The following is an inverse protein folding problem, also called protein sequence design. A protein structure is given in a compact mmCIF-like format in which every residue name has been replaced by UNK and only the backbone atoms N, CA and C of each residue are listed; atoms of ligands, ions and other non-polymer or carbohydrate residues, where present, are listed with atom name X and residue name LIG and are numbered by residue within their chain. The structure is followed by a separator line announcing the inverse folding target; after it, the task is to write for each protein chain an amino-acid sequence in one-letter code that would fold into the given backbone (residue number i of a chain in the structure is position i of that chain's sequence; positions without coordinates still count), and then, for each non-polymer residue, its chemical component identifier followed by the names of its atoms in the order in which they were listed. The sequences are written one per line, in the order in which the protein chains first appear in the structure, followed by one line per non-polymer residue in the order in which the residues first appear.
data_IF_800492940542
#
_entry.id   IF_800492940542
#
_cell.length_a   1.000
_cell.length_b   1.000
_cell.length_c   1.000
_cell.angle_alpha   90.00
_cell.angle_beta   90.00
_cell.angle_gamma   90.00
#
_symmetry.space_group_name_H-M   'P 1'
#
loop_
_entity.id
_entity.type
_entity.pdbx_description
1 polymer ?
#
# COMPACT_ATOMS: atom_id res chain seq x y z
N UNK A 1 6.44 -26.07 0.63
CA UNK A 1 5.02 -25.01 0.85
C UNK A 1 4.38 -24.70 -0.47
N UNK A 2 3.38 -25.47 -0.52
CA UNK A 2 2.73 -25.21 -1.94
C UNK A 2 1.54 -24.04 -1.81
N UNK A 3 1.74 -22.89 -2.94
CA UNK A 3 0.81 -21.99 -2.49
C UNK A 3 -0.31 -21.95 -3.42
N UNK A 4 -0.99 -22.52 -2.60
CA UNK A 4 -2.53 -22.86 -3.08
C UNK A 4 -2.89 -21.99 -4.20
N UNK A 5 -3.12 -21.75 -5.50
CA UNK A 5 -3.75 -21.40 -6.09
C UNK A 5 -4.53 -20.18 -5.65
N UNK A 6 -5.37 -19.39 -6.31
CA UNK A 6 -6.38 -18.25 -5.99
C UNK A 6 -7.48 -18.91 -6.67
N UNK A 7 -8.80 -19.27 -5.97
CA UNK A 7 -9.82 -19.47 -6.80
C UNK A 7 -10.40 -18.58 -7.55
N UNK A 8 -11.19 -18.50 -8.64
CA UNK A 8 -12.08 -17.72 -9.03
C UNK A 8 -12.44 -16.68 -8.98
N UNK A 9 -13.03 -16.08 -7.76
CA UNK A 9 -13.84 -15.37 -6.86
C UNK A 9 -12.62 -14.65 -6.09
N UNK A 10 -11.37 -15.35 -5.76
CA UNK A 10 -9.97 -14.29 -5.21
C UNK A 10 -9.27 -14.00 -6.60
N UNK A 11 -9.81 -14.26 -7.72
CA UNK A 11 -8.94 -13.47 -8.70
C UNK A 11 -9.73 -12.51 -9.28
N UNK A 12 -11.16 -12.01 -8.92
CA UNK A 12 -12.36 -11.18 -9.29
C UNK A 12 -11.59 -10.73 -8.63
N UNK A 13 -11.76 -10.67 -7.31
CA UNK A 13 -11.39 -9.52 -6.19
C UNK A 13 -10.05 -9.15 -6.32
N UNK A 14 -8.90 -9.65 -6.46
CA UNK A 14 -7.71 -9.00 -6.56
C UNK A 14 -7.54 -8.13 -7.38
N UNK A 15 -8.15 -9.05 -8.78
CA UNK A 15 -8.11 -7.81 -9.94
C UNK A 15 -9.09 -6.37 -9.69
N UNK A 16 -9.91 -6.37 -9.49
CA UNK A 16 -10.83 -5.08 -8.54
C UNK A 16 -9.56 -4.20 -7.56
N UNK A 17 -8.63 -4.99 -6.93
CA UNK A 17 -8.31 -4.48 -5.64
C UNK A 17 -6.94 -3.86 -6.70
N UNK A 18 -6.35 -4.40 -7.34
CA UNK A 18 -5.57 -3.45 -8.11
C UNK A 18 -5.94 -2.06 -9.46
N UNK A 19 -7.11 -2.54 -9.51
CA UNK A 19 -7.10 -1.40 -9.85
C UNK A 19 -7.83 -0.36 -8.85
N UNK A 20 -7.58 -0.37 -7.86
CA UNK A 20 -7.87 0.74 -6.64
C UNK A 20 -8.98 0.92 -6.01
N UNK A 21 -10.28 -0.26 -6.37
CA UNK A 21 -11.41 -0.12 -5.77
C UNK A 21 -11.45 -0.51 -4.22
N UNK A 22 -12.05 0.28 -3.90
CA UNK A 22 -12.26 0.25 -2.25
C UNK A 22 -13.33 -1.27 -2.05
N UNK A 23 -13.14 -1.73 -1.14
CA UNK A 23 -14.09 -2.78 -0.38
C UNK A 23 -15.64 -3.36 -0.88
N UNK A 24 -16.00 -1.96 -0.38
CA UNK A 24 -17.68 -1.43 -1.04
C UNK A 24 -17.70 -1.40 -2.04
N UNK A 25 -16.61 -0.75 -3.51
CA UNK A 25 -16.67 -0.64 -4.70
C UNK A 25 -16.99 -2.28 -5.12
N UNK A 26 -16.00 -2.92 -5.04
CA UNK A 26 -15.73 -4.33 -5.21
C UNK A 26 -16.80 -5.08 -4.96
N UNK A 27 -17.18 -4.83 -3.59
CA UNK A 27 -18.89 -5.62 -3.14
C UNK A 27 -19.98 -5.36 -4.03
N UNK A 28 -20.21 -3.90 -4.32
CA UNK A 28 -20.89 -3.75 -5.73
C UNK A 28 -20.47 -4.18 -6.90
N UNK A 29 -19.40 -4.16 -7.62
CA UNK A 29 -19.18 -5.00 -8.94
C UNK A 29 -19.12 -6.25 -8.68
N UNK A 30 -19.12 -7.17 -8.07
CA UNK A 30 -19.17 -8.56 -7.88
C UNK A 30 -20.64 -8.85 -7.42
N UNK A 31 -21.19 -8.00 -6.56
CA UNK A 31 -22.72 -8.70 -6.51
C UNK A 31 -22.95 -9.33 -5.38
N UNK A 32 -21.78 -9.14 -4.12
CA UNK A 32 -21.60 -9.90 -2.87
C UNK A 32 -21.90 -8.73 -1.66
N UNK A 33 -21.72 -9.11 -0.62
CA UNK A 33 -21.79 -8.04 0.71
C UNK A 33 -20.32 -7.79 0.75
N UNK A 34 -20.13 -6.89 1.75
CA UNK A 34 -18.91 -6.32 1.82
C UNK A 34 -18.07 -7.71 2.63
N UNK A 35 -18.68 -7.98 3.77
CA UNK A 35 -18.32 -9.16 4.87
C UNK A 35 -17.55 -10.46 3.94
N UNK A 36 -18.47 -10.78 2.53
CA UNK A 36 -17.92 -11.84 1.90
C UNK A 36 -16.67 -11.05 0.62
N UNK A 37 -16.72 -10.03 0.84
CA UNK A 37 -14.94 -9.07 -0.10
C UNK A 37 -14.14 -9.57 1.45
N UNK A 38 -14.24 -9.09 2.23
CA UNK A 38 -13.66 -9.21 3.68
C UNK A 38 -12.98 -10.72 3.46
N UNK A 39 -14.05 -11.61 3.89
CA UNK A 39 -13.62 -13.07 3.64
C UNK A 39 -12.51 -13.40 2.72
N UNK A 40 -13.03 -12.88 1.77
CA UNK A 40 -11.98 -13.37 0.18
C UNK A 40 -10.41 -12.86 0.24
N UNK A 41 -10.70 -11.72 1.20
CA UNK A 41 -9.36 -10.71 1.23
C UNK A 41 -8.59 -11.68 2.32
N UNK A 42 -9.02 -11.98 3.34
CA UNK A 42 -8.57 -12.57 4.43
C UNK A 42 -7.79 -14.07 3.89
N UNK A 43 -9.10 -14.71 3.11
CA UNK A 43 -7.69 -16.05 2.66
C UNK A 43 -7.19 -15.57 1.23
N UNK A 44 -6.87 -14.82 0.49
CA UNK A 44 -6.03 -14.14 -0.22
C UNK A 44 -4.81 -13.78 0.36
N UNK A 45 -4.93 -13.05 1.90
CA UNK A 45 -3.63 -12.63 2.66
C UNK A 45 -2.96 -13.65 3.09
N UNK A 46 -4.01 -14.64 3.54
CA UNK A 46 -3.09 -16.23 3.91
C UNK A 46 -2.27 -16.97 2.74
N UNK A 47 -2.84 -16.87 1.59
CA UNK A 47 -2.50 -17.73 1.02
C UNK A 47 -1.00 -16.32 0.32
N UNK A 48 -0.88 -15.57 0.20
CA UNK A 48 0.34 -14.90 -0.16
C UNK A 48 1.06 -14.50 0.93
N UNK A 49 0.49 -14.85 2.25
CA UNK A 49 1.95 -14.71 3.47
C UNK A 49 1.94 -12.97 3.90
N UNK A 50 0.96 -12.21 3.42
CA UNK A 50 0.59 -10.82 3.73
C UNK A 50 -0.32 -10.48 5.19
N UNK A 51 -0.11 -9.46 5.57
CA UNK A 51 -1.21 -8.51 6.73
C UNK A 51 -1.58 -7.40 6.20
N UNK A 52 -1.43 -6.90 5.30
CA UNK A 52 -2.12 -5.64 4.45
C UNK A 52 -2.50 -5.55 3.23
N UNK A 53 -3.29 -5.05 2.62
CA UNK A 53 -3.73 -4.45 1.41
C UNK A 53 -2.16 -3.80 0.65
N UNK A 54 -1.40 -3.17 1.12
CA UNK A 54 -0.39 -2.45 0.67
C UNK A 54 0.91 -3.37 0.45
N UNK A 55 0.93 -4.59 1.30
CA UNK A 55 1.33 -5.95 1.18
C UNK A 55 1.04 -6.99 -0.24
N UNK A 56 0.08 -6.66 0.20
CA UNK A 56 -0.73 -7.86 -1.37
C UNK A 56 0.07 -7.14 -2.79
N UNK A 57 -0.30 -5.52 -2.75
CA UNK A 57 -0.39 -5.43 -3.94
C UNK A 57 0.96 -5.15 -4.48
N UNK A 58 1.87 -4.70 -3.54
CA UNK A 58 3.63 -4.55 -4.05
C UNK A 58 3.93 -6.38 -4.03
N UNK A 59 3.44 -7.30 -3.49
CA UNK A 59 3.85 -8.49 -3.70
C UNK A 59 3.46 -9.25 -4.99
N UNK A 60 2.09 -8.52 -5.25
CA UNK A 60 1.37 -9.11 -6.62
C UNK A 60 2.53 -8.66 -7.71
N UNK A 61 2.84 -7.28 -7.67
CA UNK A 61 3.22 -6.38 -8.95
C UNK A 61 4.92 -6.67 -8.49
N UNK A 62 5.29 -7.01 -7.46
CA UNK A 62 6.59 -7.80 -7.71
C UNK A 62 6.60 -8.86 -8.85
N UNK A 63 5.75 -9.41 -8.80
CA UNK A 63 5.35 -10.96 -8.98
C UNK A 63 5.56 -10.95 -10.67
N UNK A 64 4.76 -9.42 -10.70
CA UNK A 64 4.51 -9.21 -12.48
C UNK A 64 5.58 -8.23 -13.37
N UNK A 65 6.92 -8.12 -12.35
CA UNK A 65 7.61 -7.39 -12.66
C UNK A 65 8.58 -8.31 -13.06
N UNK A 66 8.88 -9.50 -12.73
CA UNK A 66 9.79 -10.36 -13.08
C UNK A 66 10.07 -10.32 -14.21
N UNK A 67 9.36 -10.58 -15.33
CA UNK A 67 9.82 -10.23 -16.66
C UNK A 67 10.33 -9.06 -17.06
N UNK A 68 10.74 -7.95 -17.11
CA UNK A 68 11.50 -6.63 -16.71
C UNK A 68 12.40 -6.64 -16.69
N UNK A 69 13.55 -6.45 -17.24
CA UNK A 69 15.13 -6.28 -16.99
C UNK A 69 15.14 -4.97 -16.29
N UNK A 70 15.94 -4.87 -15.05
CA UNK A 70 16.71 -3.83 -14.48
C UNK A 70 16.93 -2.48 -15.04
N UNK A 71 16.88 -1.76 -15.28
CA UNK A 71 17.69 -0.17 -15.38
C UNK A 71 18.03 0.60 -14.23
N UNK A 72 18.89 0.06 -13.47
CA UNK A 72 19.74 0.74 -12.36
C UNK A 72 19.28 2.21 -12.02
N UNK A 73 18.92 3.13 -12.86
CA UNK A 73 18.51 4.53 -12.59
C UNK A 73 17.20 4.80 -12.42
N UNK A 74 16.36 3.95 -12.13
CA UNK A 74 15.36 4.00 -11.01
C UNK A 74 15.19 4.48 -9.21
N UNK A 75 16.07 3.31 -9.08
CA UNK A 75 16.71 3.92 -7.67
C UNK A 75 17.12 5.25 -7.31
N UNK A 76 17.77 5.91 -8.17
CA UNK A 76 18.31 7.57 -7.97
C UNK A 76 17.20 8.42 -7.87
N UNK A 77 16.22 8.32 -8.72
CA UNK A 77 15.00 8.96 -9.36
C UNK A 77 14.05 8.68 -8.16
N UNK A 78 13.65 7.73 -7.39
CA UNK A 78 12.75 7.68 -6.15
C UNK A 78 13.24 8.53 -5.25
N UNK A 79 15.10 8.47 -4.97
CA UNK A 79 15.47 9.34 -3.50
C UNK A 79 15.09 10.45 -4.02
N UNK A 80 15.37 10.66 -4.80
CA UNK A 80 15.05 12.48 -4.93
C UNK A 80 13.79 13.03 -5.10
N UNK A 81 12.99 12.28 -5.79
CA UNK A 81 11.41 12.58 -5.62
C UNK A 81 10.49 12.58 -3.99
N UNK A 82 11.54 11.22 -3.11
CA UNK A 82 10.60 11.36 -2.11
C UNK A 82 11.57 12.82 -1.43
N UNK A 83 12.48 13.03 -1.58
CA UNK A 83 13.59 13.94 -0.69
C UNK A 83 13.08 15.44 -1.05
N UNK A 84 12.74 15.65 -2.46
CA UNK A 84 11.79 17.09 -2.84
C UNK A 84 10.54 16.74 -1.99
N UNK A 85 9.76 15.77 -1.97
CA UNK A 85 7.99 15.89 -1.68
C UNK A 85 8.14 16.18 0.13
N UNK A 86 9.04 15.84 0.63
CA UNK A 86 8.83 15.74 1.84
C UNK A 86 9.37 17.16 2.51
N UNK A 87 10.71 17.84 1.66
CA UNK A 87 10.59 19.32 1.72
C UNK A 87 9.30 20.16 1.45
N UNK A 88 8.53 20.07 0.59
CA UNK A 88 7.83 20.55 0.41
C UNK A 88 6.65 20.49 1.38
N UNK A 89 6.39 18.88 1.90
CA UNK A 89 5.29 19.20 3.02
C UNK A 89 6.27 19.86 4.65
N UNK A 90 7.24 19.87 4.70
CA UNK A 90 7.76 20.46 5.66
C UNK A 90 7.55 21.84 5.65
N UNK A 91 7.85 22.64 4.35
CA UNK A 91 7.01 24.02 3.96
C UNK A 91 6.00 24.43 4.22
N UNK A 92 5.35 23.27 3.73
CA UNK A 92 3.75 23.75 3.88
C UNK A 92 2.96 23.68 5.53
N UNK A 93 3.62 22.82 6.19
CA UNK A 93 3.09 22.39 7.85
C UNK A 93 3.70 23.61 8.60
N UNK A 94 5.37 24.27 7.98
CA UNK A 94 5.95 25.33 8.96
C UNK A 94 4.77 26.39 8.30
N UNK A 95 4.21 26.67 7.50
CA UNK A 95 3.53 27.94 7.07
C UNK A 95 2.50 27.81 7.94
N UNK A 96 1.57 26.72 8.09
CA UNK A 96 0.48 26.61 8.39
C UNK A 96 0.88 26.69 10.57
N UNK A 97 2.08 26.27 10.67
CA UNK A 97 2.47 26.69 12.40
C UNK A 97 2.85 28.16 12.42
N UNK A 98 3.37 28.81 11.47
CA UNK A 98 3.39 30.07 11.71
C UNK A 98 1.94 31.02 11.93
N UNK A 99 0.61 30.54 11.75
CA UNK A 99 -0.35 31.07 11.77
C UNK A 99 -0.99 29.99 13.07
N UNK A 100 -0.58 29.11 13.97
CA UNK A 100 -1.10 28.50 15.12
C UNK A 100 0.22 28.80 16.03
N UNK A 101 -0.10 29.23 17.09
CA UNK A 101 1.07 29.51 18.25
C UNK A 101 0.85 28.41 18.62
N UNK A 102 1.78 27.24 18.44
CA UNK A 102 1.43 25.89 19.20
C UNK A 102 2.75 25.38 19.64
N UNK A 103 2.45 25.41 21.13
CA UNK A 103 3.44 24.54 22.50
C UNK A 103 3.51 23.46 22.45
N UNK A 104 4.95 22.86 22.08
CA UNK A 104 5.45 21.78 22.43
C UNK A 104 4.23 20.51 22.54
N UNK A 105 4.50 19.60 21.21
CA UNK A 105 4.68 18.75 21.87
C UNK A 105 6.34 17.48 21.36
N UNK A 106 7.22 17.78 21.43
CA UNK A 106 8.54 17.35 21.62
C UNK A 106 8.05 15.83 21.70
N UNK A 107 8.02 14.93 20.86
CA UNK A 107 8.75 13.93 20.94
C UNK A 107 8.14 12.46 19.74
N UNK A 108 9.19 12.85 18.53
CA UNK A 108 8.81 11.50 18.04
C UNK A 108 10.24 11.27 17.17
N UNK A 109 10.70 10.32 17.68
CA UNK A 109 12.12 9.57 17.46
C UNK A 109 12.54 9.60 15.74
N UNK A 110 13.50 10.48 14.88
CA UNK A 110 13.93 10.27 13.94
C UNK A 110 14.88 9.23 13.83
N UNK A 111 14.42 8.07 14.03
CA UNK A 111 15.37 6.86 14.17
C UNK A 111 14.50 5.68 13.87
N UNK A 112 13.76 5.62 13.25
CA UNK A 112 13.25 4.27 12.78
C UNK A 112 11.42 4.25 11.79
N UNK A 113 11.97 4.02 10.18
CA UNK A 113 11.30 3.95 9.45
C UNK A 113 10.74 2.50 8.87
N UNK A 114 9.70 2.65 9.64
CA UNK A 114 8.67 1.12 9.62
C UNK A 114 9.86 -0.08 9.77
N UNK A 115 9.52 -0.46 11.56
CA UNK A 115 9.43 -1.81 11.96
C UNK A 115 7.53 -1.81 11.67
N UNK A 116 6.82 -2.66 10.90
CA UNK A 116 5.38 -2.71 11.00
C UNK A 116 5.65 -4.17 11.54
N UNK A 117 4.57 -4.45 13.13
CA UNK A 117 3.82 -5.30 13.77
C UNK A 117 2.85 -5.49 12.99
#
# INVERSE_FOLDING_TARGET
MSIEPLSKREQDVVKLLLEGKSNKLIASALHVTLSTVEFHLKNIYAKYQVNSRMELVLKLRESTVAEIEEPTENRARLKFLWRNWVTSLREAVSIIGKELKMNNISNVDASNPMTFF
#
